data_IF_593008060929
#
_entry.id   IF_593008060929
#
_cell.length_a   1.000
_cell.length_b   1.000
_cell.length_c   1.000
_cell.angle_alpha   90.00
_cell.angle_beta   90.00
_cell.angle_gamma   90.00
#
_symmetry.space_group_name_H-M   'P 1'
#
loop_
_entity.id
_entity.type
_entity.pdbx_description
1 polymer ?
#
# COMPACT_ATOMS: atom_id res chain seq x y z
N UNK A 1 -2.94 28.21 21.02
CA UNK A 1 -4.55 28.49 22.01
C UNK A 1 -5.22 27.96 20.84
N UNK A 2 -6.19 26.90 20.24
CA UNK A 2 -7.38 26.63 19.31
C UNK A 2 -8.42 27.45 20.00
N UNK A 3 -9.16 28.02 18.84
CA UNK A 3 -10.55 28.70 19.72
C UNK A 3 -11.59 28.24 18.17
N UNK A 4 -12.78 28.03 18.87
CA UNK A 4 -13.78 27.12 17.64
C UNK A 4 -14.96 28.36 18.08
N UNK A 5 -15.39 29.03 17.07
CA UNK A 5 -16.76 29.74 17.05
C UNK A 5 -17.87 29.20 16.37
N UNK A 6 -18.67 29.65 16.22
CA UNK A 6 -20.30 29.25 15.58
C UNK A 6 -20.37 30.00 13.92
N UNK A 7 -20.00 30.06 13.26
CA UNK A 7 -19.84 30.60 11.87
C UNK A 7 -21.72 31.39 11.81
N UNK A 8 -21.79 32.60 11.05
CA UNK A 8 -22.88 32.70 10.68
C UNK A 8 -23.63 32.14 9.21
N UNK A 9 -22.98 31.43 8.74
CA UNK A 9 -23.03 30.39 7.85
C UNK A 9 -23.01 29.23 8.78
N UNK A 10 -24.61 28.88 8.15
CA UNK A 10 -25.01 27.64 8.51
C UNK A 10 -24.18 26.25 7.89
N UNK A 11 -24.24 25.46 8.64
CA UNK A 11 -23.35 24.29 8.82
C UNK A 11 -21.40 24.48 8.95
N UNK A 12 -21.18 25.74 8.98
CA UNK A 12 -19.35 26.43 8.91
C UNK A 12 -19.66 26.96 10.41
N UNK A 13 -18.02 26.59 11.07
CA UNK A 13 -17.84 27.05 11.76
C UNK A 13 -16.33 27.48 11.88
N UNK A 14 -15.94 28.87 12.65
CA UNK A 14 -14.43 29.52 12.60
C UNK A 14 -13.74 28.38 12.87
N UNK A 15 -12.54 28.55 12.79
CA UNK A 15 -11.47 27.49 13.69
C UNK A 15 -10.17 28.74 13.79
N UNK A 16 -10.06 29.24 14.73
CA UNK A 16 -8.33 30.26 14.91
C UNK A 16 -7.69 29.47 15.40
N UNK A 17 -6.10 30.02 15.36
CA UNK A 17 -5.14 29.46 16.20
C UNK A 17 -4.25 30.09 16.51
N UNK A 18 -3.26 30.24 17.26
CA UNK A 18 -2.24 31.04 17.16
C UNK A 18 -0.52 30.21 16.99
N UNK A 19 -0.84 28.96 16.65
CA UNK A 19 -0.08 28.25 16.68
C UNK A 19 0.58 28.89 15.07
N UNK A 20 2.08 28.51 15.09
CA UNK A 20 2.94 28.95 13.82
C UNK A 20 3.17 28.04 12.74
N UNK A 21 1.82 26.99 12.93
CA UNK A 21 2.08 25.75 12.04
C UNK A 21 1.82 26.33 10.64
N UNK A 22 2.10 25.23 9.65
CA UNK A 22 1.91 26.17 8.23
C UNK A 22 0.35 25.77 7.96
N UNK A 23 0.02 26.60 7.34
CA UNK A 23 -1.73 26.69 7.04
C UNK A 23 -2.01 25.19 6.14
N UNK A 24 -1.21 24.55 5.41
CA UNK A 24 -1.76 23.07 4.91
C UNK A 24 -1.53 22.20 5.64
N UNK A 25 -1.02 22.20 6.91
CA UNK A 25 -0.54 21.06 7.93
C UNK A 25 -1.85 21.36 8.66
N UNK A 26 -1.98 22.69 9.06
CA UNK A 26 -3.14 23.16 10.16
C UNK A 26 -4.48 22.11 9.15
N UNK A 27 -4.65 22.23 8.03
CA UNK A 27 -5.85 21.72 7.48
C UNK A 27 -5.78 20.54 7.43
N UNK A 28 -4.86 19.70 6.98
CA UNK A 28 -4.57 18.24 7.21
C UNK A 28 -5.02 17.52 8.63
N UNK A 29 -4.83 18.60 9.80
CA UNK A 29 -4.84 17.68 10.86
C UNK A 29 -6.91 18.03 11.07
N UNK A 30 -7.05 19.37 10.70
CA UNK A 30 -8.48 19.83 10.94
C UNK A 30 -9.56 18.65 10.31
N UNK A 31 -9.06 18.23 8.81
CA UNK A 31 -9.87 17.87 8.00
C UNK A 31 -9.72 16.07 8.09
N UNK A 32 -8.93 15.96 8.79
CA UNK A 32 -8.80 14.32 9.19
C UNK A 32 -10.04 13.90 10.11
N UNK A 33 -10.57 12.77 10.09
CA UNK A 33 -11.40 12.11 10.55
C UNK A 33 -11.03 11.31 12.01
N UNK A 34 -9.47 10.91 12.10
CA UNK A 34 -9.36 9.85 12.74
C UNK A 34 -9.62 8.52 12.70
N UNK A 35 -10.14 8.30 11.92
CA UNK A 35 -10.80 6.64 11.61
C UNK A 35 -9.32 5.87 11.60
N UNK A 36 -9.05 4.92 12.31
CA UNK A 36 -8.28 4.08 12.59
C UNK A 36 -8.37 2.53 12.20
N UNK A 37 -7.95 1.65 11.24
CA UNK A 37 -8.75 0.54 10.72
C UNK A 37 -7.24 -0.38 10.72
N UNK A 38 -7.63 -1.30 11.27
CA UNK A 38 -6.89 -2.41 10.66
C UNK A 38 -6.98 -3.97 10.10
N UNK A 39 -6.25 -3.53 9.02
CA UNK A 39 -6.87 -4.90 8.55
C UNK A 39 -5.49 -6.38 8.70
N UNK A 40 -6.05 -7.25 8.04
CA UNK A 40 -5.03 -8.71 8.15
C UNK A 40 -4.53 -8.53 6.44
N UNK A 41 -3.83 -8.84 6.13
CA UNK A 41 -3.14 -9.19 4.85
C UNK A 41 -3.44 -10.56 4.22
N UNK A 42 -3.35 -10.13 2.53
CA UNK A 42 -3.07 -11.77 2.27
C UNK A 42 -1.40 -11.75 1.66
N UNK A 43 -0.59 -12.94 1.43
CA UNK A 43 0.38 -13.16 1.63
C UNK A 43 0.59 -13.39 0.01
N UNK A 44 1.77 -12.94 -0.65
CA UNK A 44 2.22 -13.04 -1.73
C UNK A 44 1.86 -14.55 -2.46
N UNK A 45 2.42 -15.58 -1.63
CA UNK A 45 1.75 -17.08 -1.58
C UNK A 45 0.35 -17.52 -1.92
N UNK A 46 -0.52 -16.91 -1.13
CA UNK A 46 -1.61 -16.68 -1.44
C UNK A 46 -2.28 -16.34 -2.51
N UNK A 47 -1.64 -15.31 -3.70
CA UNK A 47 -2.30 -14.94 -4.53
C UNK A 47 -1.84 -14.68 -5.71
N UNK A 48 -0.17 -15.12 -6.03
CA UNK A 48 0.49 -14.93 -6.98
C UNK A 48 0.48 -15.91 -7.79
N UNK A 49 -0.75 -16.86 -7.72
CA UNK A 49 -0.81 -18.12 -9.24
C UNK A 49 -2.38 -16.78 -9.73
N UNK A 50 -2.98 -16.11 -8.72
CA UNK A 50 -3.92 -15.34 -9.45
C UNK A 50 -3.58 -14.32 -10.17
N UNK A 51 -2.33 -13.66 -9.74
CA UNK A 51 -1.80 -12.18 -10.56
C UNK A 51 -0.81 -13.05 -11.72
N UNK A 52 -0.67 -14.40 -12.26
CA UNK A 52 -0.20 -14.68 -13.15
C UNK A 52 -1.23 -15.07 -14.19
N UNK A 53 -2.20 -15.88 -13.56
CA UNK A 53 -3.68 -15.75 -14.72
C UNK A 53 -4.19 -14.34 -15.06
N UNK A 54 -4.26 -13.48 -13.98
CA UNK A 54 -4.22 -12.34 -14.58
C UNK A 54 -3.45 -11.29 -16.09
N UNK A 55 -2.27 -11.99 -15.73
CA UNK A 55 -0.98 -11.04 -16.68
C UNK A 55 -1.42 -12.20 -17.82
N UNK A 56 -1.68 -13.33 -17.95
CA UNK A 56 -2.21 -14.28 -19.13
C UNK A 56 -3.54 -13.88 -19.78
N UNK A 57 -4.89 -13.71 -18.98
CA UNK A 57 -5.88 -13.15 -19.13
C UNK A 57 -5.52 -12.04 -20.02
N UNK A 58 -4.78 -10.96 -19.42
CA UNK A 58 -4.52 -9.18 -20.02
C UNK A 58 -3.95 -9.82 -21.38
N UNK A 59 -3.10 -10.45 -21.72
CA UNK A 59 -2.32 -10.30 -22.63
C UNK A 59 -2.48 -11.22 -23.53
N UNK A 60 -3.98 -12.00 -23.51
CA UNK A 60 -4.53 -12.45 -24.56
C UNK A 60 -5.80 -11.28 -25.59
N UNK A 61 -5.81 -10.62 -24.20
CA UNK A 61 -7.19 -9.24 -25.09
C UNK A 61 -6.28 -8.66 -25.76
N UNK A 62 -7.07 -8.49 -26.83
CA UNK A 62 -6.80 -7.62 -28.28
C UNK A 62 -6.47 -6.34 -27.76
N UNK A 63 -7.13 -5.79 -26.92
CA UNK A 63 -6.70 -4.49 -26.42
C UNK A 63 -5.50 -4.53 -26.38
N UNK A 64 -4.67 -5.20 -25.43
CA UNK A 64 -3.36 -5.19 -24.52
C UNK A 64 -2.44 -5.90 -25.45
N UNK A 65 -2.81 -6.23 -26.71
CA UNK A 65 -1.63 -7.33 -27.17
C UNK A 65 -0.97 -5.67 -27.83
N UNK A 66 0.55 -6.06 -27.27
CA UNK A 66 1.56 -5.21 -27.96
C UNK A 66 1.48 -5.10 -29.69
N UNK A 67 1.42 -4.71 -30.52
CA UNK A 67 1.54 -4.21 -31.96
C UNK A 67 2.78 -5.32 -31.74
N UNK A 68 2.75 -6.87 -32.78
CA UNK A 68 4.39 -7.03 -33.81
C UNK A 68 5.52 -6.16 -34.24
N UNK A 69 5.81 -5.62 -33.27
CA UNK A 69 7.14 -4.95 -33.88
C UNK A 69 8.10 -5.81 -34.57
N UNK A 70 8.02 -6.21 -35.63
CA UNK A 70 9.23 -6.64 -36.60
C UNK A 70 10.59 -5.12 -36.53
N UNK A 71 10.98 -5.36 -35.57
CA UNK A 71 12.28 -4.31 -35.53
C UNK A 71 13.31 -5.22 -35.06
N UNK A 72 14.61 -5.54 -35.49
CA UNK A 72 15.69 -6.30 -35.50
C UNK A 72 16.30 -5.27 -34.00
N UNK A 73 16.78 -6.11 -33.09
CA UNK A 73 17.38 -5.76 -32.38
C UNK A 73 18.84 -4.65 -32.45
N UNK A 74 18.93 -3.18 -32.40
CA UNK A 74 20.07 -2.66 -33.07
C UNK A 74 20.93 -2.45 -31.53
N UNK A 75 22.00 -3.68 -32.04
CA UNK A 75 22.98 -3.93 -31.02
C UNK A 75 23.71 -2.74 -30.43
N UNK A 76 23.33 -2.10 -29.29
CA UNK A 76 24.23 -1.04 -28.51
C UNK A 76 25.10 -1.73 -27.73
N UNK A 77 26.61 -1.00 -28.36
CA UNK A 77 27.49 -1.44 -27.65
C UNK A 77 28.35 -2.80 -27.00
N UNK A 78 29.57 -3.16 -27.58
CA UNK A 78 30.84 -3.58 -26.96
C UNK A 78 30.64 -4.90 -25.98
N UNK A 79 30.88 -6.16 -26.88
CA UNK A 79 32.14 -6.92 -26.91
C UNK A 79 32.56 -7.24 -27.78
N UNK A 80 34.25 -7.05 -27.86
CA UNK A 80 34.71 -7.64 -28.83
C UNK A 80 35.31 -9.40 -28.56
N UNK A 81 34.55 -9.75 -29.68
CA UNK A 81 34.36 -11.03 -29.91
C UNK A 81 35.47 -11.76 -31.30
N UNK A 82 36.20 -11.73 -31.69
CA UNK A 82 36.66 -12.07 -33.16
C UNK A 82 35.90 -13.66 -33.71
N UNK A 83 35.02 -12.95 -34.55
CA UNK A 83 34.31 -13.99 -35.27
C UNK A 83 35.51 -14.82 -36.64
N UNK A 84 35.94 -16.08 -36.18
CA UNK A 84 36.67 -16.63 -37.44
C UNK A 84 35.25 -17.29 -38.39
N UNK A 85 35.79 -17.05 -39.79
CA UNK A 85 34.67 -16.98 -41.07
C UNK A 85 34.82 -18.72 -40.82
N UNK A 86 33.82 -19.15 -41.24
CA UNK A 86 33.34 -20.33 -41.70
C UNK A 86 32.76 -21.32 -41.00
N UNK A 87 31.16 -21.27 -41.51
CA UNK A 87 29.97 -22.55 -41.23
C UNK A 87 29.03 -22.04 -41.99
N UNK A 88 28.32 -22.06 -43.06
CA UNK A 88 26.93 -21.89 -43.54
C UNK A 88 26.20 -23.05 -42.76
N UNK A 89 25.61 -22.30 -41.36
CA UNK A 89 24.26 -23.48 -40.90
C UNK A 89 22.99 -22.01 -41.03
N UNK A 90 22.53 -22.20 -41.67
CA UNK A 90 20.67 -21.96 -41.60
C UNK A 90 20.20 -22.98 -40.53
N UNK A 91 20.48 -21.93 -39.77
CA UNK A 91 19.50 -21.99 -38.40
C UNK A 91 18.31 -21.37 -38.68
N UNK A 92 16.81 -22.15 -38.07
CA UNK A 92 15.48 -21.60 -38.89
C UNK A 92 15.69 -20.38 -37.09
N UNK A 93 15.31 -18.91 -37.74
CA UNK A 93 15.20 -17.78 -37.17
C UNK A 93 13.64 -18.79 -36.17
N UNK A 94 13.95 -18.39 -34.44
CA UNK A 94 13.34 -18.60 -33.99
C UNK A 94 12.93 -17.41 -33.71
N UNK A 95 11.57 -17.85 -34.02
CA UNK A 95 10.60 -16.65 -33.71
C UNK A 95 10.56 -16.45 -32.07
N UNK A 96 11.70 -15.06 -31.79
CA UNK A 96 11.35 -14.30 -30.64
C UNK A 96 9.72 -13.95 -30.28
N UNK A 97 8.86 -14.89 -29.38
CA UNK A 97 7.46 -14.55 -29.21
C UNK A 97 7.66 -13.35 -28.10
N UNK A 98 7.90 -12.31 -28.40
CA UNK A 98 7.70 -11.46 -27.39
C UNK A 98 6.40 -11.59 -26.45
N UNK A 99 6.64 -12.07 -25.32
CA UNK A 99 6.23 -12.47 -23.92
C UNK A 99 5.00 -11.15 -23.41
N UNK A 100 3.92 -10.86 -23.90
CA UNK A 100 3.22 -9.81 -23.40
C UNK A 100 2.94 -9.91 -21.92
N UNK A 101 3.49 -8.87 -21.24
CA UNK A 101 2.90 -8.96 -19.53
C UNK A 101 2.52 -7.83 -19.70
N UNK A 102 1.20 -7.69 -19.83
CA UNK A 102 0.79 -6.00 -19.36
C UNK A 102 0.55 -6.06 -17.77
N UNK A 103 0.35 -6.51 -17.17
CA UNK A 103 -0.15 -6.79 -16.00
C UNK A 103 1.34 -6.72 -15.25
N UNK A 104 2.47 -7.10 -15.26
CA UNK A 104 3.74 -6.90 -15.01
C UNK A 104 4.51 -5.69 -15.34
N UNK A 105 4.29 -5.23 -16.44
CA UNK A 105 4.80 -4.07 -16.91
C UNK A 105 4.51 -2.93 -16.13
N UNK A 106 3.45 -2.46 -15.71
CA UNK A 106 2.73 -1.64 -14.70
C UNK A 106 2.64 -2.42 -12.68
N UNK A 107 2.94 -3.53 -12.69
CA UNK A 107 2.87 -4.04 -11.18
C UNK A 107 4.57 -4.64 -11.50
N UNK A 108 5.83 -3.65 -10.99
CA UNK A 108 6.95 -3.79 -11.33
C UNK A 108 7.09 -5.22 -9.87
N UNK A 109 8.39 -5.56 -9.92
CA UNK A 109 9.03 -6.15 -8.61
C UNK A 109 8.67 -7.56 -8.25
N UNK A 110 6.98 -7.65 -9.18
CA UNK A 110 6.31 -8.80 -8.13
C UNK A 110 7.12 -10.01 -9.02
N UNK A 111 7.91 -10.35 -10.71
CA UNK A 111 8.75 -11.31 -10.63
C UNK A 111 9.76 -11.43 -9.89
N UNK A 112 10.18 -10.69 -9.66
CA UNK A 112 11.70 -10.33 -8.59
C UNK A 112 11.68 -11.21 -6.66
N UNK A 113 10.49 -11.69 -6.75
CA UNK A 113 9.98 -12.36 -5.84
C UNK A 113 10.04 -13.57 -5.92
N UNK A 114 11.09 -14.69 -7.02
CA UNK A 114 10.71 -15.76 -7.42
C UNK A 114 12.02 -16.31 -7.54
N UNK A 115 12.62 -17.36 -7.21
CA UNK A 115 14.10 -17.76 -7.41
C UNK A 115 13.81 -18.04 -8.58
N UNK A 116 15.48 -18.62 -9.29
CA UNK A 116 15.43 -19.35 -10.37
C UNK A 116 14.47 -20.50 -10.98
N UNK A 117 14.08 -21.33 -10.15
CA UNK A 117 13.23 -22.58 -9.97
C UNK A 117 11.65 -22.18 -10.01
N UNK A 118 11.20 -20.87 -9.69
CA UNK A 118 9.85 -20.61 -9.50
C UNK A 118 9.52 -20.51 -8.88
N UNK A 119 10.12 -20.33 -7.01
CA UNK A 119 9.89 -20.54 -6.15
C UNK A 119 10.00 -19.29 -5.28
N UNK A 120 8.55 -19.02 -4.68
CA UNK A 120 8.85 -17.66 -3.86
C UNK A 120 9.99 -17.64 -3.02
N UNK A 121 10.82 -16.30 -3.06
CA UNK A 121 11.77 -16.35 -1.92
C UNK A 121 10.95 -15.71 -0.75
N UNK A 122 10.13 -15.48 -0.53
CA UNK A 122 9.50 -15.00 0.80
C UNK A 122 7.84 -15.07 0.68
N UNK A 123 7.36 -15.94 0.48
CA UNK A 123 5.94 -16.78 0.64
C UNK A 123 5.12 -15.66 1.32
N UNK A 124 5.27 -15.40 2.31
CA UNK A 124 4.61 -15.21 3.58
C UNK A 124 4.56 -13.54 3.34
N UNK A 125 5.00 -12.11 2.65
CA UNK A 125 5.32 -11.72 2.62
C UNK A 125 3.97 -10.82 1.82
N UNK A 126 3.45 -9.81 2.35
CA UNK A 126 2.14 -8.71 1.86
C UNK A 126 1.85 -7.71 0.61
N UNK A 127 3.61 -7.65 0.36
CA UNK A 127 4.03 -6.92 -0.50
C UNK A 127 3.63 -7.62 -1.81
N UNK A 128 2.98 -7.08 -3.01
CA UNK A 128 2.96 -7.65 -4.09
C UNK A 128 4.18 -7.07 -4.78
N UNK A 129 4.27 -5.86 -4.66
CA UNK A 129 5.28 -4.67 -6.11
C UNK A 129 5.21 -3.24 -6.01
N UNK A 130 5.50 -2.94 -6.80
CA UNK A 130 5.54 -1.55 -6.47
C UNK A 130 4.81 -0.94 -8.33
N UNK A 131 4.25 -0.01 -8.25
CA UNK A 131 3.47 0.39 -9.22
C UNK A 131 3.89 2.28 -9.78
N UNK A 132 4.27 2.38 -11.00
CA UNK A 132 4.94 4.14 -10.76
C UNK A 132 3.24 4.93 -10.74
N UNK A 133 3.52 5.79 -9.85
CA UNK A 133 2.28 6.89 -9.96
C UNK A 133 1.58 6.70 -11.19
N UNK A 134 1.81 7.37 -12.47
CA UNK A 134 1.50 7.48 -13.62
C UNK A 134 0.70 6.73 -14.57
N UNK A 135 0.94 5.15 -14.10
CA UNK A 135 0.65 3.84 -14.35
C UNK A 135 -0.74 3.35 -13.57
N UNK A 136 -0.41 3.85 -12.38
CA UNK A 136 -1.47 3.97 -11.75
C UNK A 136 -3.18 3.63 -11.34
N UNK A 137 -3.76 4.25 -12.34
CA UNK A 137 -4.80 4.16 -13.27
C UNK A 137 -4.70 3.18 -14.00
N UNK A 138 -4.17 2.48 -14.41
CA UNK A 138 -3.85 1.61 -15.59
C UNK A 138 -4.02 0.13 -14.73
N UNK A 139 -2.79 0.00 -13.81
CA UNK A 139 -3.15 -0.85 -12.74
C UNK A 139 -4.52 -1.26 -11.86
N UNK A 140 -5.19 -0.18 -11.78
CA UNK A 140 -6.44 0.14 -11.12
C UNK A 140 -7.46 -0.60 -12.36
N UNK A 141 -7.22 0.02 -13.53
CA UNK A 141 -8.16 -0.39 -14.14
C UNK A 141 -8.20 -2.21 -14.62
N UNK A 142 -6.98 -2.60 -14.73
CA UNK A 142 -6.18 -3.83 -15.14
C UNK A 142 -7.27 -4.74 -13.68
N UNK A 143 -7.20 -4.72 -12.55
CA UNK A 143 -7.58 -4.91 -11.31
C UNK A 143 -9.26 -5.20 -11.36
N UNK A 144 -10.06 -4.07 -11.82
CA UNK A 144 -11.28 -4.07 -11.83
C UNK A 144 -11.61 -4.71 -13.24
N UNK A 145 -11.17 -5.36 -14.32
CA UNK A 145 -11.82 -5.92 -15.60
C UNK A 145 -12.22 -7.39 -14.49
N UNK A 146 -14.02 -7.33 -14.96
CA UNK A 146 -14.35 -8.57 -14.79
C UNK A 146 -14.19 -9.72 -14.58
N UNK A 147 -13.02 -9.97 -15.96
CA UNK A 147 -12.56 -11.35 -15.73
C UNK A 147 -11.08 -11.60 -15.11
N UNK A 148 -10.69 -10.61 -14.54
CA UNK A 148 -9.37 -10.16 -13.49
C UNK A 148 -9.86 -10.08 -12.18
N UNK A 149 -11.19 -9.48 -12.06
CA UNK A 149 -11.46 -9.12 -10.57
C UNK A 149 -12.13 -10.79 -10.10
N UNK A 150 -12.63 -11.32 -10.65
CA UNK A 150 -13.18 -12.82 -10.01
C UNK A 150 -11.89 -13.64 -10.46
N UNK A 151 -10.38 -13.37 -9.83
CA UNK A 151 -9.53 -14.26 -10.21
C UNK A 151 -9.16 -14.40 -8.76
N UNK A 152 -9.69 -13.26 -7.97
CA UNK A 152 -9.05 -12.54 -6.74
C UNK A 152 -10.30 -13.32 -5.62
N UNK A 153 -9.66 -13.22 -4.28
CA UNK A 153 -11.29 -13.90 -3.44
C UNK A 153 -11.50 -12.46 -3.02
N UNK A 154 -12.92 -12.30 -2.97
CA UNK A 154 -14.01 -11.42 -3.03
C UNK A 154 -13.68 -10.61 -1.49
N UNK A 155 -12.71 -10.67 -0.59
CA UNK A 155 -12.26 -10.44 0.41
C UNK A 155 -11.20 -9.07 0.16
N UNK A 156 -10.46 -9.73 -1.00
CA UNK A 156 -9.14 -9.48 -1.51
C UNK A 156 -10.01 -7.52 -1.71
N UNK A 157 -8.86 -6.32 -1.29
CA UNK A 157 -8.51 -4.83 -1.41
C UNK A 157 -7.17 -4.80 -1.21
N UNK A 158 -6.98 -4.35 -2.87
CA UNK A 158 -5.62 -3.62 -3.05
C UNK A 158 -5.46 -2.42 -2.57
N UNK A 159 -4.81 -2.16 -1.68
CA UNK A 159 -4.46 -0.68 -0.95
C UNK A 159 -2.79 -0.25 -1.77
N UNK A 160 -2.50 0.61 -1.51
CA UNK A 160 -1.48 1.91 -2.28
C UNK A 160 -0.92 2.52 -0.96
N UNK A 161 0.40 2.63 -0.77
CA UNK A 161 1.09 3.08 -0.35
C UNK A 161 2.06 4.29 -0.58
N UNK A 162 2.42 5.26 -0.53
CA UNK A 162 3.45 6.01 -0.99
C UNK A 162 4.73 4.87 -0.31
N UNK A 163 5.57 4.85 -1.41
CA UNK A 163 7.27 4.04 -1.37
C UNK A 163 7.82 5.21 -0.98
N UNK A 164 8.83 5.31 -0.30
CA UNK A 164 9.74 5.72 -0.12
C UNK A 164 10.50 5.72 -1.39
N UNK A 165 10.56 5.64 -2.59
CA UNK A 165 10.83 5.68 -3.89
C UNK A 165 9.89 6.81 -4.68
N UNK A 166 10.98 7.92 -5.56
CA UNK A 166 10.16 8.98 -5.79
C UNK A 166 9.12 8.19 -7.03
N UNK A 167 8.21 8.61 -7.18
CA UNK A 167 6.93 8.51 -7.88
C UNK A 167 6.17 6.88 -7.95
N UNK A 168 6.51 6.64 -6.96
CA UNK A 168 5.97 4.97 -6.86
C UNK A 168 5.10 4.56 -5.70
N UNK A 169 3.93 4.01 -6.45
CA UNK A 169 3.65 3.65 -5.00
C UNK A 169 3.67 2.08 -4.36
N UNK A 170 4.02 1.58 -3.59
CA UNK A 170 4.31 0.09 -3.05
C UNK A 170 2.38 -0.60 -2.95
N UNK A 171 2.48 -2.31 -2.97
CA UNK A 171 1.51 -2.73 -3.44
C UNK A 171 0.73 -3.61 -2.56
N UNK A 172 -0.40 -3.55 -1.59
CA UNK A 172 -0.50 -4.18 -0.43
C UNK A 172 -1.95 -5.62 -0.48
N UNK A 173 -2.07 -6.82 -0.50
CA UNK A 173 -3.23 -6.86 -0.66
C UNK A 173 -3.78 -7.03 0.91
N UNK A 174 -4.84 -6.28 1.46
CA UNK A 174 -5.75 -6.45 2.80
C UNK A 174 -6.46 -7.74 2.28
N UNK A 175 -7.37 -7.81 3.39
CA UNK A 175 -8.02 -8.98 3.61
C UNK A 175 -9.28 -8.24 4.66
N UNK A 176 -10.39 -8.22 4.04
CA UNK A 176 -11.50 -7.88 4.46
C UNK A 176 -12.67 -8.95 5.14
N UNK A 177 -13.41 -9.15 5.56
CA UNK A 177 -14.96 -9.18 5.93
C UNK A 177 -15.75 -8.45 5.39
N UNK A 178 -16.63 -8.93 4.28
CA UNK A 178 -17.40 -8.12 3.69
C UNK A 178 -17.35 -6.63 3.67
N UNK A 179 -16.03 -6.42 3.26
CA UNK A 179 -15.37 -4.16 3.05
C UNK A 179 -15.43 -4.16 4.18
N UNK A 180 -15.19 -4.81 5.77
CA UNK A 180 -14.94 -4.11 7.00
C UNK A 180 -13.73 -4.63 7.19
N UNK A 181 -12.85 -3.76 7.82
CA UNK A 181 -11.51 -4.23 8.80
C UNK A 181 -11.77 -5.47 9.77
N UNK A 182 -10.52 -6.08 10.20
CA UNK A 182 -10.38 -6.68 11.38
C UNK A 182 -10.66 -5.71 12.68
N UNK A 183 -10.64 -4.77 12.72
CA UNK A 183 -10.33 -3.77 13.59
C UNK A 183 -10.14 -2.67 13.69
N UNK A 184 -11.71 -1.59 14.03
CA UNK A 184 -11.27 -0.36 14.20
C UNK A 184 -10.64 0.09 15.52
N UNK A 185 -10.20 1.74 15.21
CA UNK A 185 -9.23 2.54 16.36
C UNK A 185 -10.32 2.63 17.27
N UNK A 186 -11.76 2.36 17.60
CA UNK A 186 -12.78 3.07 18.10
C UNK A 186 -12.53 2.92 19.79
N UNK A 187 -11.87 1.87 20.02
CA UNK A 187 -10.99 1.33 21.41
C UNK A 187 -9.62 1.85 21.53
N UNK A 188 -8.98 2.83 20.93
CA UNK A 188 -7.62 3.10 21.38
C UNK A 188 -8.51 4.89 22.03
N UNK A 189 -7.66 4.74 23.36
CA UNK A 189 -7.87 5.55 24.50
C UNK A 189 -6.76 6.69 24.99
N UNK A 190 -5.32 6.60 23.82
CA UNK A 190 -4.14 7.27 23.85
C UNK A 190 -3.25 7.08 22.64
N UNK A 191 -3.10 8.20 22.69
CA UNK A 191 -1.74 8.18 21.13
C UNK A 191 -0.76 9.31 21.94
N UNK A 192 0.62 8.64 21.50
CA UNK A 192 1.88 9.48 21.88
C UNK A 192 2.63 9.57 20.67
N UNK A 193 3.63 10.44 20.41
CA UNK A 193 4.78 10.13 19.35
C UNK A 193 5.98 9.82 20.73
N UNK A 194 6.36 9.18 20.35
CA UNK A 194 7.95 8.68 21.05
C UNK A 194 9.34 8.71 20.40
N UNK A 195 9.93 8.82 20.65
CA UNK A 195 11.51 8.75 19.85
C UNK A 195 11.88 6.93 20.56
N UNK A 196 12.36 6.31 19.75
CA UNK A 196 13.36 4.87 20.09
C UNK A 196 14.35 4.81 18.91
N UNK A 197 15.87 4.85 19.40
CA UNK A 197 16.61 4.49 18.72
C UNK A 197 16.84 5.57 17.32
N UNK A 198 16.42 6.64 17.67
CA UNK A 198 16.43 7.31 16.81
C UNK A 198 15.46 7.43 15.69
N UNK A 199 14.65 6.66 15.69
CA UNK A 199 13.62 6.93 15.11
C UNK A 199 12.20 7.30 16.12
N UNK A 200 10.88 7.82 14.73
CA UNK A 200 9.94 8.76 15.51
C UNK A 200 8.81 7.23 14.99
N UNK A 201 8.27 7.11 16.76
CA UNK A 201 7.31 6.08 16.54
C UNK A 201 6.06 6.89 16.95
N UNK A 202 4.97 6.59 17.00
CA UNK A 202 3.36 6.50 17.36
C UNK A 202 3.02 5.34 18.75
N UNK A 203 3.41 5.54 20.27
CA UNK A 203 2.51 4.68 20.55
C UNK A 203 1.07 4.74 20.85
N UNK A 204 0.23 3.76 20.43
CA UNK A 204 -1.05 3.46 20.95
C UNK A 204 -1.08 2.65 22.21
N UNK A 205 -2.41 3.45 23.16
CA UNK A 205 -3.08 2.81 23.94
C UNK A 205 -4.09 2.01 23.90
N UNK A 206 -5.00 0.90 23.75
CA UNK A 206 -5.78 0.53 23.91
C UNK A 206 -6.98 0.33 24.86
N UNK A 207 -8.05 0.82 25.50
CA UNK A 207 -8.86 0.03 26.62
C UNK A 207 -8.85 -1.39 26.68
N UNK A 208 -9.49 -2.05 27.65
CA UNK A 208 -9.56 -3.17 28.26
C UNK A 208 -10.55 -3.88 26.95
N UNK A 209 -10.87 -3.86 26.24
CA UNK A 209 -11.56 -4.07 25.25
C UNK A 209 -10.85 -4.51 24.04
N UNK A 210 -10.47 -3.21 23.43
CA UNK A 210 -9.21 -3.18 22.06
C UNK A 210 -8.10 -3.77 22.58
N UNK A 211 -7.57 -3.98 23.79
CA UNK A 211 -6.41 -4.61 23.93
C UNK A 211 -6.68 -5.82 24.25
N UNK A 212 -7.97 -6.86 24.62
CA UNK A 212 -8.19 -8.45 24.44
C UNK A 212 -8.51 -8.49 22.61
N UNK A 213 -9.37 -7.64 21.73
CA UNK A 213 -9.42 -7.61 20.05
C UNK A 213 -8.01 -7.65 19.31
N UNK A 214 -7.00 -6.59 19.88
CA UNK A 214 -5.55 -6.56 19.76
C UNK A 214 -4.94 -7.75 19.55
N UNK A 215 -4.78 -8.12 20.89
CA UNK A 215 -4.27 -9.79 21.29
C UNK A 215 -4.60 -10.86 20.34
N UNK A 216 -6.09 -10.81 20.43
CA UNK A 216 -6.70 -12.01 19.33
C UNK A 216 -5.88 -11.72 18.24
N UNK A 217 -6.37 -10.36 17.81
CA UNK A 217 -5.68 -10.16 15.93
C UNK A 217 -4.70 -10.41 16.17
N UNK A 218 -3.70 -10.22 17.06
CA UNK A 218 -2.17 -10.40 16.73
C UNK A 218 -1.99 -11.64 16.85
N UNK A 219 -2.45 -12.78 17.91
CA UNK A 219 -1.95 -14.11 17.83
C UNK A 219 -2.74 -15.05 16.81
N UNK A 220 -3.44 -14.69 15.88
CA UNK A 220 -4.15 -15.04 14.69
C UNK A 220 -3.10 -14.67 13.77
N UNK A 221 -2.01 -13.79 13.68
CA UNK A 221 -1.32 -13.20 12.73
C UNK A 221 0.39 -13.07 13.04
N UNK A 222 0.57 -14.01 13.61
CA UNK A 222 2.23 -14.40 14.03
C UNK A 222 2.49 -14.61 12.68
N UNK A 223 3.84 -14.16 12.60
CA UNK A 223 4.43 -14.02 11.29
C UNK A 223 3.93 -13.68 9.81
N UNK A 224 2.31 -12.81 10.21
CA UNK A 224 2.16 -12.14 9.02
C UNK A 224 2.37 -10.69 9.05
N UNK A 225 2.00 -10.59 8.07
CA UNK A 225 1.55 -8.97 8.52
C UNK A 225 0.40 -8.02 8.54
N UNK A 226 -0.04 -6.86 9.49
CA UNK A 226 -1.39 -6.73 9.87
C UNK A 226 -1.34 -4.86 9.17
N UNK A 227 -1.77 -4.83 8.52
CA UNK A 227 -1.80 -3.25 7.49
C UNK A 227 -2.91 -2.49 8.40
N UNK A 228 -2.39 -0.98 8.36
CA UNK A 228 -2.84 -0.05 9.18
C UNK A 228 -3.35 0.97 8.18
N UNK A 229 -4.39 1.46 8.51
CA UNK A 229 -5.48 2.82 7.03
C UNK A 229 -5.17 3.87 8.38
N UNK A 230 -5.33 4.85 8.34
CA UNK A 230 -6.13 5.93 8.46
C UNK A 230 -6.33 7.08 7.66
N UNK A 231 -7.83 7.03 7.70
CA UNK A 231 -8.75 8.34 6.88
C UNK A 231 -8.43 7.83 5.38
N UNK A 232 -8.22 6.06 5.09
CA UNK A 232 -8.38 5.60 3.76
C UNK A 232 -6.89 5.31 3.27
N UNK A 233 -5.92 5.95 3.87
CA UNK A 233 -4.45 5.62 3.26
C UNK A 233 -3.73 4.96 4.07
N UNK A 234 -3.22 3.81 3.67
CA UNK A 234 -2.38 2.73 4.41
C UNK A 234 -1.19 3.60 4.71
N UNK A 235 -0.75 3.86 5.81
CA UNK A 235 0.40 4.22 6.47
C UNK A 235 1.35 3.03 6.79
N UNK A 236 1.29 2.00 7.50
CA UNK A 236 2.27 0.94 7.59
C UNK A 236 1.66 -0.79 7.74
N UNK A 237 2.63 -1.45 7.48
CA UNK A 237 1.77 -3.20 7.39
C UNK A 237 3.08 -3.86 8.45
N UNK A 238 3.76 -3.42 9.24
CA UNK A 238 4.76 -4.07 10.54
C UNK A 238 4.10 -5.88 10.23
N UNK A 239 5.40 -7.11 10.33
CA UNK A 239 4.94 -8.34 10.55
C UNK A 239 4.86 -8.25 12.11
N UNK A 240 3.81 -8.96 12.54
CA UNK A 240 3.16 -9.88 13.85
C UNK A 240 4.25 -10.75 14.30
N UNK A 241 5.90 -10.18 15.51
CA UNK A 241 6.23 -11.23 15.92
C UNK A 241 5.85 -12.48 16.52
N UNK A 242 5.22 -11.71 17.68
CA UNK A 242 4.26 -12.25 18.97
C UNK A 242 3.18 -11.76 18.92
N UNK A 243 1.85 -12.61 20.07
CA UNK A 243 0.83 -11.91 20.99
C UNK A 243 1.14 -10.73 21.38
N UNK A 244 0.43 -9.81 21.28
CA UNK A 244 0.67 -8.71 22.33
C UNK A 244 -0.79 -8.42 23.16
N UNK A 245 -0.29 -8.92 24.61
CA UNK A 245 -1.45 -9.05 25.53
C UNK A 245 -1.52 -7.29 26.48
N UNK A 246 -0.06 -6.63 26.18
CA UNK A 246 -0.28 -5.62 26.84
C UNK A 246 -0.93 -4.29 26.87
N UNK A 247 -2.18 -4.22 25.99
CA UNK A 247 -3.22 -3.09 25.24
C UNK A 247 -2.46 -2.30 24.89
N UNK A 248 -1.25 -2.15 24.38
CA UNK A 248 -0.53 -1.26 23.90
C UNK A 248 0.54 -1.65 22.49
N UNK A 249 0.66 -0.64 21.30
CA UNK A 249 0.95 -1.21 20.34
C UNK A 249 2.01 0.13 19.95
N UNK A 250 3.16 -0.04 19.07
CA UNK A 250 3.84 0.96 18.62
C UNK A 250 3.71 0.87 16.93
N UNK A 251 3.67 2.19 16.66
CA UNK A 251 3.29 2.07 14.78
C UNK A 251 4.72 3.02 14.58
N UNK A 252 5.42 1.62 14.22
CA UNK A 252 6.87 2.45 13.74
C UNK A 252 6.72 2.42 11.76
N UNK A 253 7.39 3.05 11.45
CA UNK A 253 8.16 3.66 10.02
C UNK A 253 8.92 4.78 9.74
N UNK A 254 9.15 5.03 8.71
CA UNK A 254 9.97 6.44 8.64
C UNK A 254 9.29 7.26 8.53
N UNK A 255 8.85 7.58 10.03
CA UNK A 255 8.46 9.07 9.90
C UNK A 255 9.43 10.28 10.47
N UNK A 256 9.00 10.74 9.88
CA UNK A 256 9.43 12.27 10.39
C UNK A 256 8.91 12.85 11.71
N UNK A 257 9.61 13.89 12.86
CA UNK A 257 8.71 14.08 13.60
C UNK A 257 7.50 15.02 13.46
N UNK A 258 7.62 15.30 12.60
CA UNK A 258 6.08 16.14 12.37
C UNK A 258 5.05 15.24 11.81
N UNK A 259 5.37 14.20 10.78
CA UNK A 259 4.69 12.78 10.84
C UNK A 259 3.84 12.13 12.00
N UNK A 260 4.85 12.10 12.80
CA UNK A 260 4.68 11.19 13.87
C UNK A 260 4.00 12.24 14.81
N UNK A 261 3.75 13.05 15.17
CA UNK A 261 3.69 14.11 15.60
C UNK A 261 2.20 14.62 15.12
N UNK A 262 1.92 14.53 14.56
CA UNK A 262 0.41 14.74 13.27
C UNK A 262 -0.30 13.77 13.90
N UNK A 263 0.26 12.70 13.13
CA UNK A 263 -0.29 11.10 13.51
C UNK A 263 -0.88 10.92 15.35
N UNK A 264 -0.11 11.28 16.37
CA UNK A 264 -0.59 11.29 17.79
C UNK A 264 -1.37 12.03 17.95
N UNK A 265 -1.65 13.32 16.97
CA UNK A 265 -2.36 14.41 17.69
C UNK A 265 -4.23 13.50 16.78
N UNK A 266 -4.30 12.97 15.54
CA UNK A 266 -5.08 12.96 15.13
C UNK A 266 -5.44 11.49 15.65
N UNK A 267 -4.58 10.30 15.89
CA UNK A 267 -5.21 9.51 17.02
C UNK A 267 -5.62 9.48 18.31
N UNK A 268 -5.04 10.34 18.65
CA UNK A 268 -5.32 10.99 20.29
C UNK A 268 -6.63 11.81 20.49
N UNK A 269 -6.89 12.21 19.20
CA UNK A 269 -8.35 13.05 19.36
C UNK A 269 -9.62 12.02 19.36
N UNK A 270 -9.27 10.77 18.77
CA UNK A 270 -10.34 10.15 18.11
C UNK A 270 -11.02 10.33 17.06
N UNK A 271 -11.69 9.37 16.73
CA UNK A 271 -12.23 9.40 14.93
C UNK A 271 -13.36 10.44 15.62
N UNK A 272 -13.93 11.35 14.37
CA UNK A 272 -14.45 12.72 14.22
C UNK A 272 -15.70 11.90 13.55
N UNK A 273 -17.29 12.47 14.25
CA UNK A 273 -18.48 11.65 13.65
C UNK A 273 -18.74 12.01 11.98
N UNK A 274 -18.13 13.58 11.78
CA UNK A 274 -18.15 13.96 10.65
C UNK A 274 -17.01 14.77 10.29
N UNK A 275 -16.90 14.63 8.46
CA UNK A 275 -16.19 14.80 7.89
C UNK A 275 -15.88 16.58 7.42
N UNK A 276 -14.60 17.23 7.98
CA UNK A 276 -14.80 18.57 8.13
C UNK A 276 -14.37 18.77 7.10
N UNK A 277 -14.44 20.22 5.75
CA UNK A 277 -13.93 20.56 4.91
C UNK A 277 -13.09 21.95 5.13
N UNK A 278 -12.28 22.52 4.31
CA UNK A 278 -11.80 24.04 4.47
C UNK A 278 -12.96 24.68 3.17
N UNK A 279 -13.45 25.18 3.80
CA UNK A 279 -14.24 26.57 2.43
C UNK A 279 -13.47 27.83 2.22
N UNK A 280 -12.85 28.30 3.35
CA UNK A 280 -11.96 29.35 2.98
C UNK A 280 -11.04 29.74 4.28
N UNK A 281 -10.17 30.21 3.66
CA UNK A 281 -8.64 30.01 4.52
C UNK A 281 -8.74 32.06 4.53
N UNK A 282 -7.96 32.75 5.67
CA UNK A 282 -8.20 33.86 5.87
C UNK A 282 -6.52 34.29 6.77
#
# INVERSE_FOLDING_TARGET
QLTVEKSAQWGCIHVKTDSVMPVPRFEIILTSVGSVEFYETYSIGQIATSLFEANRILGEMPEYKKPKTSTLPQNSSNQNYIVEEGANSTEPEEDVVEINNPLFDVLMSFTSQFDENGNLINPTYCQIGYCAKADSATLVHYLQLDAISRLFPGSLVFAWMNSGRDNMYEIIALKTDRGLPAMTGENIVSAKMVQNSGNHEVQIEFNSEGANNWASLTRHNIDKSLAMVIDGNLVTYPRVMSEITGGKASISGNFSIEEASDMSLILGSGALPLKLRVVKNE
#
